data_IF_138034637051
#
_entry.id   IF_138034637051
#
_cell.length_a   1.000
_cell.length_b   1.000
_cell.length_c   1.000
_cell.angle_alpha   90.00
_cell.angle_beta   90.00
_cell.angle_gamma   90.00
#
_symmetry.space_group_name_H-M   'P 1'
#
loop_
_entity.id
_entity.type
_entity.pdbx_description
1 polymer ?
#
# COMPACT_ATOMS: atom_id res chain seq x y z
N UNK A 1 -19.63 0.00 18.99
CA UNK A 1 -20.04 1.72 18.15
C UNK A 1 -20.20 1.03 16.64
N UNK A 2 -20.18 1.53 16.21
CA UNK A 2 -20.44 1.66 14.95
C UNK A 2 -19.53 2.67 14.07
N UNK A 3 -18.70 1.91 12.73
CA UNK A 3 -17.93 2.95 11.90
C UNK A 3 -18.60 2.40 10.43
N UNK A 4 -18.45 2.87 10.25
CA UNK A 4 -18.30 3.32 8.26
C UNK A 4 -17.22 3.63 7.90
N UNK A 5 -16.95 2.88 6.94
CA UNK A 5 -15.45 2.96 5.99
C UNK A 5 -16.42 3.68 4.40
N UNK A 6 -16.02 4.96 4.08
CA UNK A 6 -16.26 5.33 3.08
C UNK A 6 -15.10 5.42 1.65
N UNK A 7 -15.19 4.16 0.85
CA UNK A 7 -14.18 4.17 -0.28
C UNK A 7 -14.68 3.51 -1.54
N UNK A 8 -13.32 3.08 -2.02
CA UNK A 8 -13.77 1.74 -3.36
C UNK A 8 -13.86 0.41 -2.43
N UNK A 9 -13.75 -0.04 -3.33
CA UNK A 9 -14.36 -1.57 -2.84
C UNK A 9 -13.65 -2.38 -3.96
N UNK A 10 -13.17 -3.77 -3.85
CA UNK A 10 -12.38 -4.21 -5.15
C UNK A 10 -14.06 -5.12 -6.36
N UNK A 11 -14.00 -4.78 -7.09
CA UNK A 11 -14.79 -5.56 -8.11
C UNK A 11 -14.67 -6.34 -9.03
N UNK A 12 -15.45 -7.10 -9.95
CA UNK A 12 -14.62 -8.19 -11.08
C UNK A 12 -13.77 -7.15 -12.09
N UNK A 13 -13.86 -5.57 -12.25
CA UNK A 13 -13.35 -4.51 -13.36
C UNK A 13 -12.44 -3.58 -12.39
N UNK A 14 -12.80 -3.76 -11.24
CA UNK A 14 -11.72 -2.86 -10.30
C UNK A 14 -10.89 -3.26 -9.31
N UNK A 15 -9.74 -3.41 -9.43
CA UNK A 15 -8.64 -3.85 -8.11
C UNK A 15 -7.84 -2.68 -7.88
N UNK A 16 -7.88 -2.21 -6.60
CA UNK A 16 -6.79 -1.14 -6.68
C UNK A 16 -6.28 -0.94 -5.29
N UNK A 17 -5.22 -0.60 -4.30
CA UNK A 17 -4.69 -0.95 -3.72
C UNK A 17 -5.27 0.27 -2.01
N UNK A 18 -6.44 1.19 -2.64
CA UNK A 18 -7.17 1.65 -1.74
C UNK A 18 -8.38 0.59 -1.13
N UNK A 19 -8.97 0.15 -2.37
CA UNK A 19 -9.82 -0.64 -2.22
C UNK A 19 -9.79 -2.15 -1.25
N UNK A 20 -8.45 -2.42 -1.67
CA UNK A 20 -8.21 -3.74 -0.74
C UNK A 20 -7.80 -3.39 0.82
N UNK A 21 -7.33 -1.88 1.43
CA UNK A 21 -7.11 -1.22 2.23
C UNK A 21 -8.16 -1.16 3.17
N UNK A 22 -8.87 -0.60 1.94
CA UNK A 22 -10.80 0.06 2.87
C UNK A 22 -11.33 -1.62 2.94
N UNK A 23 -11.69 -2.78 2.40
CA UNK A 23 -11.89 -3.65 2.76
C UNK A 23 -11.00 -4.84 3.71
N UNK A 24 -9.82 -4.76 3.98
CA UNK A 24 -9.19 -4.94 4.78
C UNK A 24 -9.31 -4.88 6.46
N UNK A 25 -9.00 -2.98 6.18
CA UNK A 25 -9.15 -2.30 7.52
C UNK A 25 -10.97 -2.63 8.40
N UNK A 26 -11.90 -2.49 7.40
CA UNK A 26 -12.94 -3.10 7.60
C UNK A 26 -13.11 -4.55 8.51
N UNK A 27 -12.46 -5.72 8.05
CA UNK A 27 -12.68 -6.68 8.76
C UNK A 27 -11.72 -6.61 9.83
N UNK A 28 -10.46 -5.89 9.63
CA UNK A 28 -9.83 -5.79 11.39
C UNK A 28 -11.14 -4.60 12.14
N UNK A 29 -11.29 -4.05 12.29
CA UNK A 29 -12.29 -3.33 12.77
C UNK A 29 -13.54 -4.63 13.09
N UNK A 30 -14.18 -4.99 12.30
CA UNK A 30 -14.94 -6.19 12.60
C UNK A 30 -14.19 -7.18 14.01
N UNK A 31 -13.26 -7.55 12.87
CA UNK A 31 -12.77 -8.73 14.29
C UNK A 31 -12.04 -8.37 15.69
N UNK A 32 -11.84 -7.11 15.74
CA UNK A 32 -11.72 -6.01 16.90
C UNK A 32 -13.68 -5.45 17.63
N UNK A 33 -14.47 -6.70 17.28
CA UNK A 33 -15.89 -6.08 17.83
C UNK A 33 -16.26 -4.81 17.38
N UNK A 34 -15.89 -4.30 16.62
CA UNK A 34 -16.64 -2.99 16.15
C UNK A 34 -18.03 -3.78 15.32
N UNK A 35 -19.15 -2.81 15.19
CA UNK A 35 -20.36 -2.66 14.26
C UNK A 35 -19.59 -1.94 12.59
N UNK A 36 -19.58 -2.49 12.18
CA UNK A 36 -18.98 -2.16 11.22
C UNK A 36 -19.58 -1.93 8.91
N UNK A 37 -19.99 -1.22 8.68
CA UNK A 37 -19.92 -1.19 7.28
C UNK A 37 -19.35 -0.69 6.24
N UNK A 38 -19.20 -1.26 4.68
CA UNK A 38 -18.71 -0.37 3.65
C UNK A 38 -19.54 -0.16 2.62
N UNK A 39 -19.28 1.56 2.51
CA UNK A 39 -20.37 2.22 1.65
C UNK A 39 -19.39 2.75 0.66
N UNK A 40 -19.64 2.05 -0.74
CA UNK A 40 -19.45 2.67 -1.77
C UNK A 40 -20.14 3.17 -3.27
N UNK A 41 -19.70 4.01 -3.85
CA UNK A 41 -20.40 4.27 -5.39
C UNK A 41 -19.55 2.86 -6.40
N UNK A 42 -18.87 2.40 -6.26
CA UNK A 42 -18.85 1.00 -7.18
C UNK A 42 -19.93 0.60 -7.81
N UNK A 43 -19.84 0.73 -9.11
CA UNK A 43 -21.17 -0.24 -9.46
C UNK A 43 -20.70 -1.88 -9.37
N UNK A 44 -21.74 -2.80 -9.51
CA UNK A 44 -21.57 -4.23 -9.52
C UNK A 44 -21.06 -4.63 -8.51
N UNK A 45 -20.53 -3.91 -6.91
CA UNK A 45 -19.37 -4.42 -5.43
C UNK A 45 -20.57 -5.49 -5.08
N UNK A 46 -20.15 -6.69 -4.36
CA UNK A 46 -20.83 -7.12 -3.91
C UNK A 46 -21.41 -6.90 -2.34
N UNK A 47 -22.45 -7.74 -2.22
CA UNK A 47 -23.21 -6.86 -1.03
C UNK A 47 -22.17 -7.25 0.42
N UNK A 48 -20.79 -7.99 -0.08
CA UNK A 48 -20.25 -8.33 1.30
C UNK A 48 -19.06 -8.55 0.81
N UNK A 49 -17.92 -7.65 2.15
CA UNK A 49 -16.63 -8.09 1.58
C UNK A 49 -15.92 -8.62 2.88
N UNK A 50 -15.02 -9.79 3.04
CA UNK A 50 -14.31 -10.12 4.31
C UNK A 50 -15.27 -10.27 5.85
N UNK A 51 -16.66 -10.76 5.03
CA UNK A 51 -17.50 -10.91 6.28
C UNK A 51 -18.19 -9.40 6.97
N UNK A 52 -17.66 -8.12 5.85
CA UNK A 52 -18.30 -7.13 6.18
C UNK A 52 -19.32 -6.86 5.08
N UNK A 53 -20.89 -6.39 5.93
CA UNK A 53 -21.76 -5.74 4.67
C UNK A 53 -21.18 -4.28 3.77
N UNK A 54 -21.83 -4.82 2.26
CA UNK A 54 -21.37 -3.68 1.73
C UNK A 54 -22.69 -2.73 0.99
N UNK A 55 -22.79 -1.46 1.27
CA UNK A 55 -23.72 -0.29 0.90
C UNK A 55 -23.10 0.28 -0.01
N UNK A 56 -23.93 -0.11 -1.39
CA UNK A 56 -24.19 0.61 -2.82
C UNK A 56 -24.73 1.92 -2.53
N UNK A 57 -24.06 3.20 -3.12
CA UNK A 57 -24.39 4.30 -2.92
C UNK A 57 -24.31 5.27 -4.39
N UNK A 58 -25.71 5.48 -5.07
CA UNK A 58 -25.21 7.08 -5.89
C UNK A 58 -25.55 8.20 -5.13
N UNK A 59 -25.71 9.45 -6.00
CA UNK A 59 -25.79 11.13 -5.97
C UNK A 59 -27.42 10.50 -4.89
N UNK A 60 -28.48 9.78 -5.54
CA UNK A 60 -29.93 10.19 -5.25
C UNK A 60 -30.26 9.08 -3.55
N UNK A 61 -29.22 8.04 -3.67
CA UNK A 61 -29.61 6.87 -2.54
C UNK A 61 -28.32 7.54 -1.28
N UNK A 62 -27.25 7.99 -1.69
CA UNK A 62 -26.28 8.18 -0.27
C UNK A 62 -26.75 9.12 0.73
N UNK A 63 -28.12 9.88 0.93
CA UNK A 63 -28.09 10.41 1.80
C UNK A 63 -29.23 9.58 2.81
N UNK A 64 -29.95 8.49 2.09
CA UNK A 64 -30.75 8.09 2.74
C UNK A 64 -30.03 6.71 3.59
N UNK A 65 -29.44 6.27 2.92
CA UNK A 65 -28.37 4.94 3.28
C UNK A 65 -27.44 5.39 4.27
N UNK A 66 -26.94 6.42 4.00
CA UNK A 66 -26.27 6.95 5.28
C UNK A 66 -26.58 7.68 6.54
N UNK A 67 -27.72 7.93 6.15
CA UNK A 67 -28.53 8.05 7.72
C UNK A 67 -28.96 7.07 8.23
N UNK A 68 -29.53 6.19 7.63
CA UNK A 68 -30.29 4.97 7.91
C UNK A 68 -29.01 3.94 8.19
N UNK A 69 -27.74 3.80 8.10
CA UNK A 69 -26.64 3.33 8.46
C UNK A 69 -26.39 3.81 10.36
N UNK A 70 -26.59 5.22 9.96
CA UNK A 70 -26.23 5.99 11.29
C UNK A 70 -25.13 6.11 12.10
N UNK A 71 -23.77 5.56 11.51
CA UNK A 71 -22.84 5.65 11.91
C UNK A 71 -22.24 6.69 13.44
N UNK A 72 -21.45 6.22 13.99
CA UNK A 72 -20.55 6.99 15.09
C UNK A 72 -18.97 7.96 14.60
N UNK A 73 -18.97 6.81 13.72
CA UNK A 73 -17.51 6.87 13.24
C UNK A 73 -17.41 6.89 11.41
N UNK A 74 -17.41 7.56 10.95
CA UNK A 74 -17.20 7.57 9.57
C UNK A 74 -15.50 7.79 9.23
N UNK A 75 -14.72 6.88 8.59
CA UNK A 75 -13.36 6.64 8.02
C UNK A 75 -13.54 7.32 6.44
N UNK A 76 -13.24 7.99 5.74
CA UNK A 76 -13.30 8.49 4.03
C UNK A 76 -11.83 8.18 3.55
N UNK A 77 -12.02 7.39 2.24
CA UNK A 77 -11.16 7.56 1.37
C UNK A 77 -11.15 8.29 0.40
N UNK A 78 -10.02 8.74 -0.12
CA UNK A 78 -10.51 9.81 -1.56
C UNK A 78 -11.15 10.75 -1.51
N UNK A 79 -11.82 10.71 -2.60
CA UNK A 79 -13.37 11.84 -2.66
C UNK A 79 -14.36 10.95 -2.06
N UNK A 80 -14.47 9.85 -1.23
CA UNK A 80 -15.94 9.51 -0.78
C UNK A 80 -16.05 9.95 0.63
N UNK A 81 -15.21 11.38 1.22
CA UNK A 81 -15.73 12.38 2.32
C UNK A 81 -16.71 13.32 1.99
N UNK A 82 -17.19 13.52 0.24
CA UNK A 82 -17.89 14.58 -0.23
C UNK A 82 -19.03 13.72 0.61
N UNK A 83 -19.02 12.69 0.97
CA UNK A 83 -20.22 12.21 1.94
C UNK A 83 -20.90 12.40 3.27
N UNK A 84 -19.51 13.07 3.55
CA UNK A 84 -19.50 13.29 4.94
C UNK A 84 -20.65 14.34 5.54
N UNK A 85 -21.22 15.20 4.30
CA UNK A 85 -22.52 16.24 4.82
C UNK A 85 -24.01 15.19 5.26
N UNK A 86 -23.84 13.88 4.93
CA UNK A 86 -25.25 13.62 5.01
C UNK A 86 -25.24 12.74 6.54
N UNK A 87 -24.15 12.59 7.13
CA UNK A 87 -23.74 11.65 7.94
C UNK A 87 -24.53 12.59 9.49
N UNK A 88 -24.82 12.14 10.66
CA UNK A 88 -25.10 12.97 11.90
C UNK A 88 -24.61 13.82 12.04
N UNK A 89 -24.54 14.79 12.92
CA UNK A 89 -24.12 15.82 13.24
C UNK A 89 -22.84 15.41 14.06
N UNK A 90 -23.40 15.02 15.54
CA UNK A 90 -22.40 14.22 16.22
C UNK A 90 -21.06 13.08 15.87
N UNK A 91 -21.55 12.96 14.09
CA UNK A 91 -20.55 11.61 14.32
C UNK A 91 -19.19 12.19 13.88
N UNK A 92 -18.07 11.37 13.91
CA UNK A 92 -16.60 11.52 13.75
C UNK A 92 -15.81 11.90 12.61
N UNK A 93 -15.21 12.29 12.07
CA UNK A 93 -14.77 12.18 10.47
C UNK A 93 -13.55 12.51 10.55
N UNK A 94 -12.79 10.96 9.77
CA UNK A 94 -12.02 10.61 9.86
C UNK A 94 -10.84 10.63 8.27
N UNK A 95 -10.76 11.57 7.73
CA UNK A 95 -9.82 11.38 6.46
C UNK A 95 -8.75 10.61 6.63
N UNK A 96 -8.12 9.66 5.85
CA UNK A 96 -7.40 8.95 5.54
C UNK A 96 -6.32 8.89 4.57
N UNK A 97 -5.34 9.77 4.37
CA UNK A 97 -4.17 9.78 3.23
C UNK A 97 -3.64 8.65 2.98
N UNK A 98 -3.60 8.48 1.29
CA UNK A 98 -3.30 7.12 1.14
C UNK A 98 -1.88 7.50 0.73
N UNK A 99 -1.46 8.95 0.31
CA UNK A 99 -0.26 9.15 -0.13
C UNK A 99 -0.53 10.41 -0.67
N UNK A 100 0.16 11.43 -1.83
CA UNK A 100 0.06 12.38 -2.05
C UNK A 100 -0.23 12.59 -3.42
N UNK A 101 -0.51 13.68 -4.12
CA UNK A 101 -0.50 14.19 -5.65
C UNK A 101 0.83 14.43 -6.26
N UNK A 102 1.33 13.97 -6.87
CA UNK A 102 2.68 13.50 -7.63
C UNK A 102 2.57 14.30 -8.49
N UNK A 103 3.30 15.49 -9.01
CA UNK A 103 3.24 16.12 -9.78
C UNK A 103 3.51 15.02 -11.73
N UNK A 104 4.51 14.50 -11.14
CA UNK A 104 5.44 13.49 -12.34
C UNK A 104 4.14 13.01 -12.76
N UNK A 105 3.15 12.20 -12.25
CA UNK A 105 1.94 11.37 -12.20
C UNK A 105 1.08 11.48 -13.06
N UNK A 106 0.32 13.02 -12.12
CA UNK A 106 -1.10 13.41 -12.81
C UNK A 106 -1.04 14.78 -13.55
N UNK A 107 0.54 15.25 -14.07
CA UNK A 107 0.71 16.97 -14.02
C UNK A 107 0.12 18.20 -13.61
N UNK A 108 0.75 18.97 -13.43
CA UNK A 108 0.51 20.17 -12.37
C UNK A 108 -0.49 20.43 -12.22
N UNK A 109 -1.66 20.68 -13.10
CA UNK A 109 -2.88 21.41 -12.76
C UNK A 109 -3.74 20.43 -12.22
N UNK A 110 -3.57 18.89 -12.26
CA UNK A 110 -4.41 18.16 -11.56
C UNK A 110 -4.10 17.93 -10.21
N UNK A 111 -2.87 17.92 -10.39
CA UNK A 111 -2.02 17.24 -8.58
C UNK A 111 -2.42 18.89 -7.99
N UNK A 112 -2.39 19.95 -8.34
CA UNK A 112 -2.63 21.03 -7.56
C UNK A 112 -4.57 21.01 -7.13
N UNK A 113 -5.03 21.01 -7.95
CA UNK A 113 -6.71 20.92 -8.12
C UNK A 113 -7.23 20.04 -6.49
N UNK A 114 -6.16 18.80 -6.97
CA UNK A 114 -6.87 17.42 -6.30
C UNK A 114 -5.85 17.76 -4.69
N UNK A 115 -5.19 18.63 -4.43
CA UNK A 115 -3.84 19.01 -3.03
C UNK A 115 -5.02 19.90 -2.61
N UNK A 116 -5.66 20.91 -3.27
CA UNK A 116 -6.46 22.00 -2.84
C UNK A 116 -8.01 20.86 -2.59
N UNK A 117 -8.24 20.00 -3.18
CA UNK A 117 -9.36 19.48 -2.71
C UNK A 117 -9.10 18.48 -1.49
N UNK A 118 -8.04 17.36 -1.38
CA UNK A 118 -7.78 17.16 -0.26
C UNK A 118 -7.32 18.15 1.04
N UNK A 119 -6.59 19.16 1.06
CA UNK A 119 -6.05 20.16 1.72
C UNK A 119 -8.35 20.85 2.49
N UNK A 120 -9.27 20.85 1.53
CA UNK A 120 -10.46 20.99 2.25
C UNK A 120 -11.61 20.43 2.39
N UNK A 121 -11.11 19.42 2.62
CA UNK A 121 -11.86 17.71 3.15
C UNK A 121 -10.92 17.81 4.92
N UNK A 122 -9.15 17.73 4.57
CA UNK A 122 -8.82 17.77 5.83
C UNK A 122 -9.14 18.72 6.79
N UNK A 123 -9.56 20.02 6.52
CA UNK A 123 -10.28 21.06 6.87
C UNK A 123 -11.89 20.97 8.26
N UNK A 124 -12.48 19.68 7.66
CA UNK A 124 -13.91 19.19 7.77
C UNK A 124 -13.53 18.39 8.53
N UNK A 125 -12.77 17.73 8.71
CA UNK A 125 -12.62 16.35 9.58
C UNK A 125 -11.78 16.40 10.81
N UNK A 126 -12.66 15.77 11.65
CA UNK A 126 -11.69 15.47 12.98
C UNK A 126 -10.42 15.24 13.27
N UNK A 127 -10.23 14.36 12.57
CA UNK A 127 -8.93 13.24 12.40
C UNK A 127 -8.25 13.17 11.19
N UNK A 128 -6.62 13.36 10.62
CA UNK A 128 -6.22 13.24 9.22
C UNK A 128 -5.96 12.14 9.91
N UNK A 129 -5.41 10.97 9.33
CA UNK A 129 -4.63 9.50 9.47
C UNK A 129 -3.88 9.54 7.98
N UNK A 130 -2.43 8.96 8.11
CA UNK A 130 -1.80 8.69 7.17
C UNK A 130 -0.68 7.78 7.29
N UNK A 131 -0.69 7.01 6.14
CA UNK A 131 -0.39 5.61 5.92
C UNK A 131 1.37 5.32 6.19
N UNK A 132 2.06 6.68 6.63
CA UNK A 132 3.27 6.54 6.99
C UNK A 132 3.58 8.06 7.30
N UNK A 133 5.37 7.93 7.98
CA UNK A 133 5.66 9.55 8.97
C UNK A 133 6.17 9.93 7.07
N UNK A 134 6.38 9.96 6.16
CA UNK A 134 6.96 10.29 4.90
C UNK A 134 5.52 10.77 3.91
N UNK A 135 4.16 10.12 4.06
CA UNK A 135 3.13 10.68 3.74
C UNK A 135 2.46 12.13 4.40
N UNK A 136 2.77 11.84 5.59
CA UNK A 136 2.55 12.59 7.02
C UNK A 136 3.56 14.25 6.30
N UNK A 137 4.56 13.74 6.55
CA UNK A 137 5.56 15.10 6.24
C UNK A 137 5.75 15.20 4.74
N UNK A 138 5.20 14.70 3.79
CA UNK A 138 4.71 15.41 2.53
C UNK A 138 3.48 16.28 2.34
N UNK A 139 2.67 15.60 3.06
CA UNK A 139 1.61 16.81 3.49
C UNK A 139 0.93 17.78 4.18
N UNK A 140 1.65 17.57 5.58
CA UNK A 140 2.04 18.54 6.52
C UNK A 140 2.47 19.89 5.83
N UNK A 141 4.00 19.65 5.29
CA UNK A 141 5.05 20.66 4.98
C UNK A 141 4.95 21.68 3.88
N UNK A 142 4.16 20.14 2.33
CA UNK A 142 4.34 21.10 1.07
C UNK A 142 2.66 21.30 0.83
N UNK A 143 1.62 20.37 1.18
CA UNK A 143 0.40 20.36 0.71
C UNK A 143 -0.48 21.13 1.94
N UNK A 144 0.08 21.39 3.18
CA UNK A 144 -0.82 22.35 4.15
C UNK A 144 -1.77 21.37 4.76
N UNK A 145 -1.69 20.41 4.55
CA UNK A 145 -2.34 19.23 5.61
C UNK A 145 -2.05 18.67 6.93
N UNK A 146 -2.75 19.47 7.74
CA UNK A 146 -2.27 18.63 9.38
C UNK A 146 -2.78 17.28 9.85
N UNK A 147 -1.77 16.48 9.52
CA UNK A 147 -1.83 14.99 9.76
C UNK A 147 -1.99 15.07 11.53
N UNK A 148 -2.89 14.21 12.27
CA UNK A 148 -2.88 14.04 13.38
C UNK A 148 -1.98 12.56 14.29
N UNK A 149 -2.43 11.48 12.93
CA UNK A 149 -1.56 10.02 13.63
C UNK A 149 -1.26 9.53 12.03
N UNK A 150 0.14 8.54 12.30
CA UNK A 150 0.44 7.58 11.53
C UNK A 150 -0.04 5.84 11.79
N UNK A 151 -1.08 5.88 10.51
CA UNK A 151 -0.91 3.93 10.89
C UNK A 151 -0.67 3.62 9.84
N UNK A 152 0.49 2.60 10.03
CA UNK A 152 0.77 1.78 8.99
C UNK A 152 0.18 0.82 8.33
N UNK A 153 0.07 0.47 6.71
CA UNK A 153 -0.56 -0.21 6.09
C UNK A 153 0.03 -2.13 6.67
N UNK A 154 -1.36 -3.39 6.98
CA UNK A 154 -0.80 -4.47 6.70
C UNK A 154 -1.22 -4.88 5.20
N UNK A 155 -0.45 -6.00 5.15
CA UNK A 155 -0.80 -6.96 4.07
C UNK A 155 -2.21 -7.80 3.93
N UNK A 156 -3.02 -8.00 3.28
CA UNK A 156 -3.90 -8.91 2.80
C UNK A 156 -3.96 -10.24 4.07
N UNK A 157 -5.10 -10.21 4.31
CA UNK A 157 -5.38 -11.82 5.19
C UNK A 157 -5.30 -13.01 4.66
N UNK A 158 -5.24 -12.87 3.45
CA UNK A 158 -5.23 -14.07 2.34
C UNK A 158 -3.51 -14.18 2.07
N UNK A 159 -2.95 -13.23 2.05
CA UNK A 159 -1.62 -13.06 1.55
C UNK A 159 -1.00 -13.65 2.90
N UNK A 160 -1.17 -12.96 3.99
CA UNK A 160 -0.79 -13.44 5.15
C UNK A 160 -0.37 -14.63 5.40
N UNK A 161 -1.77 -15.25 5.15
CA UNK A 161 -2.31 -16.93 5.92
C UNK A 161 -1.69 -17.48 5.04
N UNK A 162 -1.63 -17.49 3.53
CA UNK A 162 -0.95 -18.45 2.52
C UNK A 162 0.70 -18.00 2.68
N UNK A 163 1.57 -17.05 2.74
CA UNK A 163 2.87 -16.83 2.78
C UNK A 163 3.48 -18.01 4.12
N UNK A 164 2.60 -17.32 4.85
CA UNK A 164 3.11 -18.42 6.25
C UNK A 164 3.04 -20.09 6.10
N UNK A 165 1.95 -20.20 5.31
CA UNK A 165 1.88 -21.80 5.33
C UNK A 165 2.80 -22.15 4.01
N UNK A 166 3.36 -21.55 3.28
CA UNK A 166 3.88 -21.89 1.75
C UNK A 166 5.80 -22.27 2.23
N UNK A 167 5.73 -23.64 1.77
CA UNK A 167 7.60 -23.79 1.92
C UNK A 167 7.95 -24.17 0.58
N UNK A 168 8.27 -23.13 0.37
CA UNK A 168 9.00 -22.89 -1.01
C UNK A 168 10.23 -22.27 -1.19
N UNK A 169 11.12 -23.19 -1.60
CA UNK A 169 12.66 -22.78 -1.39
C UNK A 169 13.28 -21.96 -2.37
N UNK A 170 14.03 -21.02 -1.69
CA UNK A 170 14.68 -20.01 -2.59
C UNK A 170 15.26 -20.55 -3.53
N UNK A 171 14.94 -19.96 -5.17
CA UNK A 171 15.74 -19.63 -6.06
C UNK A 171 17.01 -19.15 -6.22
N UNK A 172 18.09 -19.45 -6.30
CA UNK A 172 19.27 -18.68 -6.08
C UNK A 172 19.49 -17.38 -7.10
N UNK A 173 19.57 -16.50 -7.00
CA UNK A 173 19.74 -15.48 -8.35
C UNK A 173 18.28 -14.98 -8.76
N UNK A 174 17.19 -15.15 -8.36
CA UNK A 174 15.59 -14.98 -9.48
C UNK A 174 15.40 -13.57 -8.12
N UNK A 175 15.16 -12.97 -8.96
CA UNK A 175 14.72 -11.46 -8.19
C UNK A 175 13.35 -11.67 -8.75
N UNK A 176 12.70 -10.71 -8.03
CA UNK A 176 10.60 -10.79 -8.17
C UNK A 176 10.54 -8.82 -8.27
N UNK A 177 9.88 -8.17 -8.91
CA UNK A 177 9.04 -7.15 -9.18
C UNK A 177 8.39 -7.39 -8.96
N UNK A 178 6.77 -6.41 -8.33
CA UNK A 178 5.56 -6.36 -8.41
C UNK A 178 4.81 -4.71 -8.58
N UNK A 179 4.47 -4.70 -9.41
CA UNK A 179 3.91 -3.36 -9.66
C UNK A 179 3.53 -3.08 -11.16
N UNK A 180 2.99 -1.36 -11.30
CA UNK A 180 2.56 -1.28 -12.86
C UNK A 180 3.79 -1.04 -13.63
N UNK A 181 4.05 -1.34 -14.79
CA UNK A 181 5.04 -1.09 -15.44
C UNK A 181 4.99 0.51 -16.11
N UNK A 182 5.81 1.22 -15.61
CA UNK A 182 5.67 2.85 -16.04
C UNK A 182 6.93 3.04 -15.17
N UNK A 183 7.20 4.52 -15.85
CA UNK A 183 8.75 4.57 -16.00
C UNK A 183 9.09 5.34 -14.31
N UNK A 184 8.33 5.42 -13.86
CA UNK A 184 8.66 6.24 -12.20
C UNK A 184 8.17 5.20 -11.32
N UNK A 185 8.32 3.74 -11.85
CA UNK A 185 8.14 3.00 -10.89
C UNK A 185 9.59 1.96 -10.44
N UNK A 186 10.38 2.58 -11.67
CA UNK A 186 11.65 2.40 -11.51
C UNK A 186 12.07 0.89 -12.43
N UNK A 187 11.43 0.67 -12.80
CA UNK A 187 11.57 -1.14 -13.69
C UNK A 187 12.46 -1.13 -14.73
N UNK A 188 12.80 0.47 -15.46
CA UNK A 188 14.05 0.48 -16.75
C UNK A 188 15.19 0.24 -15.70
N UNK A 189 15.47 0.69 -14.51
CA UNK A 189 16.44 0.92 -13.85
C UNK A 189 16.74 -0.23 -13.47
N UNK A 190 16.21 -1.25 -12.86
CA UNK A 190 15.98 -2.75 -12.82
C UNK A 190 16.84 -3.60 -14.11
N UNK A 191 15.62 -3.27 -15.13
CA UNK A 191 16.39 -4.19 -16.22
C UNK A 191 18.00 -3.61 -16.89
N UNK A 192 18.23 -2.08 -16.46
CA UNK A 192 19.46 -1.92 -16.71
C UNK A 192 20.73 -2.42 -15.86
N UNK A 193 20.37 -2.41 -14.04
CA UNK A 193 20.99 -2.85 -13.53
C UNK A 193 21.61 -4.60 -13.59
N UNK A 194 20.38 -5.37 -14.18
CA UNK A 194 20.37 -6.46 -14.86
C UNK A 194 21.53 -6.76 -15.83
N UNK A 195 21.81 -5.91 -17.14
CA UNK A 195 22.46 -5.82 -17.88
C UNK A 195 23.78 -5.61 -17.21
N UNK A 196 24.09 -4.65 -16.38
CA UNK A 196 25.37 -4.57 -15.35
C UNK A 196 25.80 -5.66 -15.11
N UNK A 197 25.09 -6.44 -14.34
CA UNK A 197 25.40 -7.90 -13.31
C UNK A 197 26.23 -8.94 -14.74
N UNK A 198 25.04 -8.88 -15.84
CA UNK A 198 24.93 -10.17 -16.62
C UNK A 198 26.38 -9.73 -17.64
N UNK A 199 26.94 -8.58 -17.91
CA UNK A 199 28.62 -8.15 -18.65
C UNK A 199 29.18 -8.48 -17.71
N UNK A 200 29.20 -8.19 -16.29
CA UNK A 200 29.85 -8.55 -15.13
C UNK A 200 30.07 -10.24 -15.05
N UNK A 201 29.69 -10.88 -15.61
CA UNK A 201 29.48 -12.15 -15.62
C UNK A 201 28.75 -13.28 -14.45
N UNK A 202 27.81 -12.04 -13.83
CA UNK A 202 26.62 -12.82 -12.97
C UNK A 202 24.92 -12.63 -13.30
N UNK A 203 24.97 -13.27 -14.24
CA UNK A 203 23.57 -13.17 -14.47
C UNK A 203 22.14 -14.09 -13.32
N UNK A 204 21.44 -12.65 -13.21
CA UNK A 204 20.37 -13.02 -12.39
C UNK A 204 19.34 -13.41 -13.51
N UNK A 205 18.20 -14.14 -12.89
CA UNK A 205 16.64 -14.15 -13.20
C UNK A 205 16.01 -12.94 -12.53
N UNK A 206 14.89 -12.63 -13.27
CA UNK A 206 14.19 -11.53 -12.87
C UNK A 206 12.38 -12.40 -13.04
N UNK A 207 11.31 -12.01 -12.27
CA UNK A 207 10.08 -12.54 -12.86
C UNK A 207 9.27 -10.74 -12.55
N UNK A 208 9.02 -10.23 -13.36
CA UNK A 208 8.07 -9.08 -13.36
C UNK A 208 6.85 -9.10 -13.32
N UNK A 209 6.02 -9.95 -12.12
CA UNK A 209 4.78 -9.44 -12.21
C UNK A 209 4.27 -7.52 -12.41
N UNK A 210 3.11 -7.65 -13.24
CA UNK A 210 2.30 -6.46 -13.77
C UNK A 210 2.28 -5.91 -14.87
N UNK A 211 1.46 -5.09 -15.24
CA UNK A 211 0.91 -4.38 -16.65
C UNK A 211 1.37 -3.10 -16.77
N UNK A 212 1.45 -2.65 -17.83
CA UNK A 212 1.80 -0.96 -18.12
C UNK A 212 2.06 -0.28 -19.32
N UNK A 213 1.56 0.71 -19.53
CA UNK A 213 2.05 1.34 -21.05
C UNK A 213 3.39 1.26 -21.66
N UNK A 214 4.46 1.00 -20.22
CA UNK A 214 5.79 0.35 -20.68
C UNK A 214 6.45 -1.04 -21.25
N UNK A 215 5.56 -1.74 -21.10
CA UNK A 215 5.52 -3.11 -21.52
C UNK A 215 6.45 -3.58 -22.19
N UNK A 216 5.59 -3.18 -23.24
CA UNK A 216 6.30 -3.29 -24.53
C UNK A 216 7.88 -2.89 -24.52
N UNK A 217 8.22 -1.43 -24.58
CA UNK A 217 9.46 -1.30 -24.25
C UNK A 217 10.56 -1.64 -23.75
N UNK A 218 10.04 -2.19 -22.23
CA UNK A 218 10.48 -2.80 -21.44
C UNK A 218 10.86 -4.66 -22.17
N UNK A 219 10.25 -4.98 -22.78
CA UNK A 219 10.39 -6.49 -23.65
C UNK A 219 11.26 -6.78 -24.36
N UNK A 220 10.83 -5.21 -25.52
CA UNK A 220 11.85 -4.80 -26.33
C UNK A 220 13.68 -4.55 -25.60
N UNK A 221 13.39 -4.15 -24.91
CA UNK A 221 14.92 -4.16 -23.85
C UNK A 221 15.55 -5.28 -23.69
N UNK A 222 14.85 -6.25 -23.07
CA UNK A 222 14.73 -7.39 -22.52
C UNK A 222 15.37 -8.15 -23.57
N UNK A 223 14.93 -8.58 -24.73
CA UNK A 223 15.39 -9.16 -26.06
C UNK A 223 16.40 -8.82 -26.79
N UNK A 224 16.85 -7.06 -26.75
CA UNK A 224 18.12 -6.90 -27.50
C UNK A 224 19.29 -7.41 -26.57
N UNK A 225 18.83 -7.41 -24.97
CA UNK A 225 20.02 -7.85 -24.27
C UNK A 225 20.08 -9.07 -24.00
N UNK A 226 19.63 -9.52 -24.39
CA UNK A 226 19.34 -11.33 -24.28
C UNK A 226 19.92 -11.27 -22.39
N UNK A 227 18.85 -10.40 -21.72
CA UNK A 227 18.43 -11.00 -19.96
C UNK A 227 17.11 -11.97 -19.88
N UNK A 228 17.61 -12.37 -19.03
CA UNK A 228 16.56 -13.61 -18.31
C UNK A 228 15.23 -13.22 -17.50
N UNK A 229 14.47 -12.75 -18.30
CA UNK A 229 13.64 -12.23 -17.67
C UNK A 229 11.63 -12.33 -18.24
N UNK A 230 10.99 -12.89 -17.26
CA UNK A 230 9.71 -13.07 -17.38
C UNK A 230 8.67 -12.02 -17.16
N UNK A 231 8.07 -11.68 -17.78
CA UNK A 231 7.32 -10.94 -17.53
C UNK A 231 5.56 -11.79 -17.72
N UNK A 232 5.17 -11.78 -16.45
CA UNK A 232 4.26 -12.64 -16.01
C UNK A 232 2.74 -11.57 -16.09
N UNK A 233 2.44 -10.62 -16.44
CA UNK A 233 1.40 -9.56 -16.76
C UNK A 233 0.77 -9.63 -15.23
N UNK A 234 -0.67 -9.20 -15.25
CA UNK A 234 -1.06 -9.29 -14.00
C UNK A 234 -1.49 -10.48 -13.12
N UNK A 235 -0.52 -11.18 -11.93
CA UNK A 235 -0.92 -12.09 -11.51
C UNK A 235 -1.93 -12.04 -10.25
N UNK A 236 -2.51 -12.86 -9.86
CA UNK A 236 -3.49 -12.79 -8.46
C UNK A 236 -3.03 -12.92 -7.52
N UNK A 237 -3.45 -12.55 -6.19
CA UNK A 237 -2.57 -12.37 -4.87
C UNK A 237 -1.98 -13.98 -4.54
N UNK A 238 -3.18 -14.82 -5.15
CA UNK A 238 -3.07 -15.94 -4.46
C UNK A 238 -1.07 -16.63 -5.56
N UNK A 239 -1.46 -16.69 -6.66
CA UNK A 239 -0.25 -17.02 -6.95
C UNK A 239 1.31 -16.26 -7.20
N UNK A 240 0.91 -14.41 -6.80
CA UNK A 240 2.42 -13.95 -6.05
C UNK A 240 2.60 -14.56 -5.05
N UNK A 241 2.16 -15.66 -3.98
CA UNK A 241 2.53 -15.86 -2.85
C UNK A 241 3.89 -17.06 -3.18
N UNK A 242 3.61 -17.46 -4.16
CA UNK A 242 4.52 -18.36 -5.08
C UNK A 242 6.00 -17.69 -5.39
N UNK A 243 5.89 -16.51 -5.84
CA UNK A 243 6.91 -15.76 -6.67
C UNK A 243 7.28 -15.02 -5.34
N UNK A 244 7.19 -14.56 -5.04
CA UNK A 244 7.34 -13.75 -3.64
C UNK A 244 8.17 -14.74 -2.60
N UNK A 245 7.70 -16.36 -2.41
CA UNK A 245 8.27 -17.52 -1.96
C UNK A 245 9.78 -17.95 -2.21
N UNK A 246 9.70 -18.04 -3.51
CA UNK A 246 10.90 -18.43 -4.45
C UNK A 246 12.10 -17.39 -4.71
N UNK A 247 11.53 -15.72 -4.98
CA UNK A 247 12.22 -15.24 -4.68
C UNK A 247 13.62 -14.90 -4.04
N UNK A 248 14.83 -14.59 -4.00
CA UNK A 248 15.89 -14.61 -2.76
C UNK A 248 15.80 -12.81 -2.59
N UNK A 249 15.56 -11.72 -3.90
CA UNK A 249 15.62 -10.91 -3.79
C UNK A 249 14.56 -10.04 -4.38
N UNK A 250 13.91 -9.28 -3.64
CA UNK A 250 12.53 -8.68 -4.18
C UNK A 250 13.42 -6.80 -4.45
N UNK A 251 13.05 -6.24 -5.70
CA UNK A 251 13.32 -4.82 -6.04
C UNK A 251 12.26 -3.90 -6.40
N UNK A 252 12.44 -3.15 -6.09
CA UNK A 252 10.98 -2.38 -6.22
C UNK A 252 12.11 -0.57 -6.04
N UNK A 253 11.85 0.28 -7.08
CA UNK A 253 13.01 1.24 -7.05
C UNK A 253 11.83 2.98 -7.23
N UNK A 254 10.88 3.00 -6.81
CA UNK A 254 9.97 4.23 -6.45
C UNK A 254 10.57 4.53 -5.57
N UNK A 255 11.09 6.11 -5.88
CA UNK A 255 11.55 7.39 -4.93
C UNK A 255 9.95 7.68 -4.24
N UNK A 256 9.07 7.49 -4.27
CA UNK A 256 8.30 8.53 -3.70
C UNK A 256 7.02 7.25 -3.70
N UNK A 257 7.34 6.24 -3.40
CA UNK A 257 6.34 5.63 -2.11
C UNK A 257 6.01 6.18 -1.13
N UNK A 258 4.85 5.82 -1.07
CA UNK A 258 3.92 6.56 -0.04
C UNK A 258 4.39 5.80 1.17
N UNK A 259 3.80 4.56 0.71
CA UNK A 259 4.34 3.58 2.05
C UNK A 259 5.04 1.84 1.30
N UNK A 260 4.10 1.14 0.19
CA UNK A 260 5.00 0.46 -0.27
C UNK A 260 4.65 -0.81 0.26
N UNK A 261 3.17 -1.38 0.32
CA UNK A 261 2.87 -2.95 1.00
C UNK A 261 3.59 -4.08 0.11
N UNK A 262 4.22 -4.03 -1.01
CA UNK A 262 4.58 -4.62 -1.85
C UNK A 262 6.11 -5.26 -0.47
N UNK A 263 6.40 -4.02 0.17
CA UNK A 263 7.68 -4.48 1.01
C UNK A 263 7.40 -5.13 2.28
N UNK A 264 6.29 -5.32 3.15
CA UNK A 264 5.86 -6.15 4.31
C UNK A 264 5.71 -7.09 3.27
N UNK A 265 4.99 -7.78 1.93
CA UNK A 265 4.70 -8.68 1.62
C UNK A 265 6.33 -9.81 1.21
N UNK A 266 6.84 -8.55 0.63
CA UNK A 266 8.25 -9.43 0.31
C UNK A 266 9.30 -9.95 1.71
N UNK A 267 9.24 -9.20 2.98
CA UNK A 267 9.98 -9.30 3.97
C UNK A 267 9.50 -10.71 4.90
N UNK A 268 7.61 -10.99 4.61
CA UNK A 268 7.01 -11.95 5.32
C UNK A 268 7.05 -13.40 4.41
N UNK A 269 7.77 -13.13 3.13
CA UNK A 269 8.48 -14.22 2.45
C UNK A 269 9.51 -14.01 2.00
N UNK A 270 10.74 -13.18 3.15
CA UNK A 270 12.02 -13.50 3.67
C UNK A 270 12.77 -13.50 2.38
N UNK A 271 12.25 -12.09 1.35
CA UNK A 271 13.14 -11.75 0.42
C UNK A 271 14.21 -10.58 0.77
N UNK A 272 15.17 -11.10 0.67
CA UNK A 272 16.42 -9.66 0.49
C UNK A 272 15.51 -8.57 -0.43
N UNK A 273 15.86 -7.39 -0.24
CA UNK A 273 15.14 -6.14 -0.54
C UNK A 273 16.12 -4.81 -1.29
N UNK A 274 15.75 -4.40 -1.98
CA UNK A 274 16.72 -3.76 -2.77
C UNK A 274 15.61 -2.44 -2.96
N UNK A 275 16.32 -1.09 -2.75
CA UNK A 275 15.19 -0.11 -2.74
C UNK A 275 15.56 0.82 -2.41
N UNK A 276 15.07 2.27 -2.52
CA UNK A 276 15.30 3.67 -2.74
C UNK A 276 15.20 4.22 -0.84
N UNK A 277 16.73 4.89 -0.73
CA UNK A 277 16.48 5.31 0.66
C UNK A 277 15.70 6.50 1.10
N UNK A 278 14.43 6.49 0.07
CA UNK A 278 13.58 7.56 0.41
C UNK A 278 12.13 6.82 0.03
N UNK A 279 11.23 7.68 0.32
CA UNK A 279 9.76 7.23 0.59
C UNK A 279 9.55 6.22 2.14
N UNK A 280 7.94 5.74 2.12
CA UNK A 280 7.79 5.17 3.35
C UNK A 280 7.94 3.89 3.70
N UNK A 281 8.40 3.36 2.72
CA UNK A 281 9.18 1.96 3.24
C UNK A 281 10.41 2.02 4.29
N UNK A 282 11.08 2.82 3.85
CA UNK A 282 12.51 3.55 4.47
C UNK A 282 12.24 3.45 6.15
N UNK A 283 10.81 3.62 6.89
CA UNK A 283 10.23 4.06 8.49
C UNK A 283 10.72 2.49 8.69
N UNK A 284 9.90 1.19 8.32
CA UNK A 284 10.08 0.08 8.99
C UNK A 284 11.24 -0.60 8.38
N UNK A 285 11.68 -0.40 7.24
CA UNK A 285 12.83 -1.24 6.35
C UNK A 285 14.25 -1.50 7.24
N UNK A 286 14.49 0.44 7.92
CA UNK A 286 15.59 0.36 9.04
C UNK A 286 16.14 -0.57 9.50
N UNK A 287 15.33 -1.48 9.89
CA UNK A 287 15.60 -2.04 11.50
C UNK A 287 16.09 -3.81 10.96
N UNK A 288 16.15 -3.94 8.97
CA UNK A 288 16.31 -4.96 8.62
C UNK A 288 17.71 -4.65 7.73
N UNK A 289 18.81 -3.83 8.31
CA UNK A 289 20.03 -3.81 7.33
C UNK A 289 20.56 -4.65 6.66
N UNK A 290 20.72 -5.82 7.49
CA UNK A 290 21.53 -6.84 6.85
C UNK A 290 20.46 -7.66 5.59
N UNK A 291 19.37 -7.37 5.55
CA UNK A 291 18.76 -7.82 4.43
C UNK A 291 18.28 -6.98 3.31
N UNK A 292 18.37 -5.87 3.86
CA UNK A 292 17.97 -4.50 2.57
C UNK A 292 19.61 -3.95 2.31
N UNK A 293 19.22 -3.26 1.39
CA UNK A 293 19.74 -2.68 0.21
C UNK A 293 19.11 -1.57 -0.58
N UNK A 294 19.93 -0.24 0.69
CA UNK A 294 19.22 1.33 0.05
C UNK A 294 20.41 1.66 -0.91
N UNK A 295 19.75 2.24 -2.14
CA UNK A 295 20.44 2.31 -3.19
C UNK A 295 20.14 3.82 -3.78
N UNK A 296 20.83 4.28 -4.77
CA UNK A 296 20.59 4.98 -5.65
C UNK A 296 19.82 4.33 -6.81
N UNK A 297 18.64 4.30 -6.69
CA UNK A 297 17.28 3.92 -7.59
C UNK A 297 17.41 4.36 -9.16
N UNK A 298 18.44 5.82 -9.33
CA UNK A 298 18.69 6.50 -10.86
C UNK A 298 19.70 5.53 -11.47
N UNK A 299 20.93 5.41 -10.84
CA UNK A 299 22.25 5.09 -11.07
C UNK A 299 22.29 3.35 -11.32
N UNK A 300 21.97 2.67 -12.52
CA UNK A 300 22.49 1.02 -12.70
C UNK A 300 22.87 0.54 -11.85
N UNK A 301 23.90 1.51 -11.68
CA UNK A 301 25.11 0.61 -11.18
C UNK A 301 24.98 0.81 -9.49
N UNK A 302 24.90 1.25 -8.64
CA UNK A 302 24.25 1.12 -7.66
C UNK A 302 23.54 0.79 -7.29
N UNK A 303 22.51 -0.25 -8.18
CA UNK A 303 21.31 -0.96 -8.28
C UNK A 303 21.98 -2.21 -8.34
N UNK A 304 22.63 -2.59 -9.22
CA UNK A 304 23.51 -3.89 -9.34
C UNK A 304 24.33 -3.77 -8.25
N UNK A 305 25.11 -3.47 -8.09
CA UNK A 305 25.80 -3.29 -6.55
C UNK A 305 25.17 -4.05 -5.45
N UNK A 306 23.84 -3.42 -5.08
CA UNK A 306 22.97 -3.63 -3.82
C UNK A 306 22.13 -5.13 -4.35
N UNK A 307 22.21 -5.98 -5.43
CA UNK A 307 21.66 -6.79 -5.76
C UNK A 307 22.99 -8.05 -5.63
N UNK A 308 24.02 -7.52 -5.99
CA UNK A 308 25.23 -8.46 -5.78
C UNK A 308 25.27 -8.62 -4.68
N UNK A 309 25.25 -7.33 -3.70
CA UNK A 309 25.94 -7.38 -1.83
C UNK A 309 25.06 -8.18 -1.61
N UNK A 310 23.62 -8.05 -2.01
CA UNK A 310 22.57 -9.26 -1.19
C UNK A 310 23.00 -10.35 -1.66
N UNK A 311 23.14 -10.76 -2.85
CA UNK A 311 22.96 -12.33 -3.47
C UNK A 311 24.06 -12.72 -2.97
N UNK A 312 25.09 -12.00 -2.51
CA UNK A 312 26.37 -12.86 -1.44
C UNK A 312 25.88 -13.09 -0.21
N UNK A 313 25.00 -12.50 0.65
CA UNK A 313 24.76 -12.79 1.75
C UNK A 313 23.78 -13.86 1.98
N UNK A 314 24.11 -13.98 3.55
CA UNK A 314 22.99 -15.42 4.17
C UNK A 314 21.70 -15.00 3.63
N UNK A 315 21.15 -15.81 3.89
CA UNK A 315 19.08 -16.09 3.53
C UNK A 315 19.02 -15.02 4.67
N UNK A 316 17.82 -14.08 4.05
CA UNK A 316 17.15 -13.27 5.16
C UNK A 316 16.82 -14.02 6.44
N UNK A 317 17.01 -13.16 7.45
CA UNK A 317 16.74 -13.85 9.07
C UNK A 317 15.65 -14.11 9.18
N UNK A 318 14.70 -14.62 10.06
CA UNK A 318 12.99 -14.76 10.63
C UNK A 318 12.54 -13.64 10.93
N UNK A 319 11.67 -12.86 10.83
CA UNK A 319 10.95 -11.95 10.97
C UNK A 319 10.59 -12.40 12.87
N UNK A 320 10.77 -11.61 13.41
CA UNK A 320 10.23 -12.36 15.13
C UNK A 320 8.62 -11.89 14.77
N UNK A 321 8.09 -12.53 15.85
CA UNK A 321 6.63 -13.03 15.93
C UNK A 321 5.89 -11.18 16.13
N UNK A 322 6.78 -10.59 16.65
CA UNK A 322 6.26 -9.23 17.27
C UNK A 322 6.02 -8.25 15.51
N UNK A 323 7.14 -7.87 14.67
CA UNK A 323 7.16 -7.49 13.49
C UNK A 323 6.18 -8.10 12.17
N UNK A 324 5.55 -9.70 12.64
CA UNK A 324 4.61 -10.22 11.60
C UNK A 324 3.98 -9.72 12.08
N UNK A 325 3.05 -9.75 13.27
CA UNK A 325 1.86 -8.66 13.75
C UNK A 325 1.96 -7.71 13.46
N UNK A 326 2.58 -6.67 13.26
CA UNK A 326 2.71 -5.34 13.14
C UNK A 326 1.90 -5.04 11.38
N UNK A 327 1.98 -6.23 10.78
CA UNK A 327 1.52 -5.75 9.31
C UNK A 327 0.05 -6.76 9.49
N UNK A 328 -0.49 -6.74 10.30
CA UNK A 328 -1.95 -7.29 10.01
C UNK A 328 -3.01 -5.91 10.46
N UNK A 329 -4.03 -6.64 9.74
CA UNK A 329 -5.15 -5.45 9.32
C UNK A 329 -5.89 -5.40 10.48
N UNK A 330 -6.02 -6.58 11.27
CA UNK A 330 -6.62 -6.47 12.65
C UNK A 330 -6.04 -5.45 13.78
N UNK A 331 -4.32 -5.92 13.81
CA UNK A 331 -3.42 -4.91 14.92
C UNK A 331 -3.94 -3.54 14.39
N UNK A 332 -3.82 -3.24 13.18
CA UNK A 332 -3.51 -1.63 12.72
C UNK A 332 -4.97 -0.80 12.96
N UNK A 333 -6.80 -1.89 12.72
CA UNK A 333 -7.84 -1.25 13.35
C UNK A 333 -7.51 -1.68 14.91
N UNK A 334 -6.76 -1.75 15.41
CA UNK A 334 -6.63 -1.79 17.18
C UNK A 334 -5.80 -0.46 17.54
N UNK A 335 -4.74 -0.79 16.88
CA UNK A 335 -4.02 0.55 17.48
C UNK A 335 -5.11 2.03 16.87
N UNK A 336 -5.74 1.86 15.86
CA UNK A 336 -6.88 3.02 15.77
C UNK A 336 -7.79 3.21 16.62
N UNK A 337 -7.95 2.16 17.11
CA UNK A 337 -9.34 1.99 18.24
C UNK A 337 -8.87 2.58 19.48
N UNK A 338 -7.75 2.53 19.70
CA UNK A 338 -7.13 2.68 21.13
C UNK A 338 -6.41 4.18 20.64
N UNK A 339 -6.38 4.84 19.70
CA UNK A 339 -6.16 5.71 19.18
C UNK A 339 -7.15 6.90 19.82
N UNK A 340 -8.49 6.11 19.23
CA UNK A 340 -9.73 6.76 19.10
C UNK A 340 -10.49 6.69 20.79
N UNK A 341 -9.96 6.19 21.69
CA UNK A 341 -10.38 5.63 22.49
C UNK A 341 -10.23 6.77 23.92
N UNK A 342 -8.75 6.93 23.44
CA UNK A 342 -7.57 7.74 24.31
C UNK A 342 -8.12 9.37 23.44
N UNK A 343 -8.41 10.00 22.85
CA UNK A 343 -8.56 10.93 22.42
C UNK A 343 -10.23 11.38 22.23
N UNK A 344 -10.88 10.77 22.26
CA UNK A 344 -12.36 10.50 22.02
C UNK A 344 -12.84 11.25 23.81
N UNK A 345 -12.26 10.51 24.68
CA UNK A 345 -12.48 10.94 26.33
C UNK A 345 -12.33 12.49 26.16
N UNK A 346 -11.15 12.67 25.85
CA UNK A 346 -10.74 14.20 25.77
C UNK A 346 -11.81 15.04 25.07
N UNK A 347 -12.40 14.82 24.05
CA UNK A 347 -13.48 15.38 23.69
C UNK A 347 -15.05 15.32 24.01
N UNK A 348 -15.08 14.42 24.62
CA UNK A 348 -16.48 14.17 24.82
C UNK A 348 -16.31 14.67 26.88
N UNK A 349 -15.86 15.10 27.29
CA UNK A 349 -15.27 15.99 28.56
C UNK A 349 -15.13 17.53 28.39
N UNK A 350 -15.29 17.88 26.93
CA UNK A 350 -15.60 19.57 26.86
C UNK A 350 -16.83 20.02 26.60
N UNK A 351 -17.63 19.32 26.11
CA UNK A 351 -19.35 19.59 25.84
C UNK A 351 -20.34 19.14 26.73
N UNK A 352 -19.60 18.59 27.93
CA UNK A 352 -20.55 18.77 29.32
C UNK A 352 -20.84 20.10 29.98
#
# INVERSE_FOLDING_TARGET
MKIAILGPVTTKTYFGGVAVFDEELAAGFKHNEWEVVLITNQKNADSEKNGVPVRMINAISARKIIKEESPDIILASLQYAKYWRFCKENAIRIYFLHGFFNQSYYGKLKSEAASLYQRLIAKQSHYVFANSYFTKMVNDQFFGIQTNEVFHLGVTSEYYSAILNTEVPKEKGAILYTGRLVSAKGIGNLLWAMKVLKDGGMPYKAYIAGDGPDKEKLEKYVAKNNLDVHFLGRVSQKDLVTYYSKAEIFVSLNPSEPFGIVFPEALLARCKIVCPCTGGQVEYLMDYKDTVAFVDEASPDAVANGIERLGKSPVAAELSDKYIQTFRYDTVAKEMIDYLNVRGKNKWTLKN
#
